data_IF_950810831097
#
_entry.id   IF_950810831097
#
_cell.length_a   1.000
_cell.length_b   1.000
_cell.length_c   1.000
_cell.angle_alpha   90.00
_cell.angle_beta   90.00
_cell.angle_gamma   90.00
#
_symmetry.space_group_name_H-M   'P 1'
#
loop_
_entity.id
_entity.type
_entity.pdbx_description
1 polymer ?
#
# COMPACT_ATOMS: atom_id res chain seq x y z
N UNK A 1 1.73 -19.79 64.32
CA UNK A 1 2.83 -20.38 63.55
C UNK A 1 2.58 -21.64 62.89
N UNK A 2 1.57 -22.59 62.77
CA UNK A 2 1.58 -23.40 61.66
C UNK A 2 1.25 -22.76 60.31
N UNK A 3 0.15 -21.92 59.84
CA UNK A 3 -0.06 -20.86 59.21
C UNK A 3 1.09 -20.28 58.21
N UNK A 4 1.73 -19.55 58.64
CA UNK A 4 2.97 -19.13 58.11
C UNK A 4 4.23 -19.75 57.43
N UNK A 5 3.85 -20.88 57.64
CA UNK A 5 4.78 -22.15 57.84
C UNK A 5 4.28 -23.11 56.37
N UNK A 6 2.99 -23.11 56.63
CA UNK A 6 2.20 -23.46 55.22
C UNK A 6 2.28 -22.28 53.66
N UNK A 7 2.07 -21.26 54.25
CA UNK A 7 1.96 -20.18 53.60
C UNK A 7 3.55 -20.16 52.84
N UNK A 8 4.54 -20.23 53.12
CA UNK A 8 5.84 -20.15 52.82
C UNK A 8 6.39 -21.47 51.86
N UNK A 9 5.65 -22.24 52.45
CA UNK A 9 6.06 -23.93 51.92
C UNK A 9 5.10 -24.03 50.15
N UNK A 10 3.84 -23.13 50.05
CA UNK A 10 3.29 -22.70 49.31
C UNK A 10 3.78 -21.61 48.12
N UNK A 11 4.06 -20.70 49.07
CA UNK A 11 4.75 -19.67 48.06
C UNK A 11 6.24 -20.53 47.28
N UNK A 12 7.21 -21.19 47.93
CA UNK A 12 8.04 -21.90 47.65
C UNK A 12 7.78 -23.02 46.66
N UNK A 13 6.83 -23.86 46.53
CA UNK A 13 6.30 -24.82 45.54
C UNK A 13 5.78 -23.60 44.33
N UNK A 14 5.08 -22.61 44.27
CA UNK A 14 4.56 -22.04 43.22
C UNK A 14 6.01 -21.22 42.37
N UNK A 15 7.05 -21.01 43.42
CA UNK A 15 8.33 -20.21 42.83
C UNK A 15 8.83 -21.51 42.17
N UNK A 16 9.05 -22.85 42.86
CA UNK A 16 9.77 -24.04 41.76
C UNK A 16 9.20 -24.25 40.73
N UNK A 17 7.70 -24.01 40.42
CA UNK A 17 7.15 -24.70 39.30
C UNK A 17 7.26 -23.06 38.48
N UNK A 18 7.26 -21.81 38.86
CA UNK A 18 7.28 -21.11 37.74
C UNK A 18 8.77 -21.18 37.05
N UNK A 19 10.03 -21.12 38.01
CA UNK A 19 11.66 -21.75 37.36
C UNK A 19 11.40 -22.63 36.62
N UNK A 20 10.98 -23.98 37.04
CA UNK A 20 10.75 -24.84 35.50
C UNK A 20 10.36 -24.70 34.59
N UNK A 21 8.85 -24.05 34.26
CA UNK A 21 8.49 -23.82 33.31
C UNK A 21 9.44 -22.51 32.82
N UNK A 22 10.13 -21.49 33.40
CA UNK A 22 11.19 -20.36 32.75
C UNK A 22 12.21 -21.51 31.86
N UNK A 23 13.03 -22.49 32.66
CA UNK A 23 13.87 -23.58 32.26
C UNK A 23 13.42 -24.50 31.41
N UNK A 24 12.23 -24.68 31.34
CA UNK A 24 11.58 -25.22 29.88
C UNK A 24 11.13 -24.92 28.83
N UNK A 25 10.99 -23.33 29.14
CA UNK A 25 10.67 -22.32 27.89
C UNK A 25 12.49 -22.08 27.25
N UNK A 26 13.30 -21.58 27.92
CA UNK A 26 14.62 -21.42 27.98
C UNK A 26 15.27 -22.64 26.87
N UNK A 27 14.77 -24.20 27.40
CA UNK A 27 15.40 -25.07 26.24
C UNK A 27 14.57 -25.40 24.88
N UNK A 28 13.15 -25.22 25.18
CA UNK A 28 12.25 -25.09 24.02
C UNK A 28 12.50 -24.19 23.12
N UNK A 29 12.45 -22.99 23.77
CA UNK A 29 12.24 -21.63 22.84
C UNK A 29 13.49 -22.08 21.35
N UNK A 30 14.69 -22.27 21.42
CA UNK A 30 15.55 -22.48 20.46
C UNK A 30 14.77 -23.78 19.00
N UNK A 31 14.21 -24.88 19.36
CA UNK A 31 13.84 -25.40 18.73
C UNK A 31 12.48 -24.92 18.19
N UNK A 32 11.42 -24.57 19.03
CA UNK A 32 10.10 -23.89 18.25
C UNK A 32 10.66 -22.58 17.27
N UNK A 33 11.62 -21.85 17.50
CA UNK A 33 12.32 -20.99 16.79
C UNK A 33 12.74 -21.80 15.40
N UNK A 34 13.46 -22.54 15.43
CA UNK A 34 14.22 -23.31 14.68
C UNK A 34 13.35 -23.75 13.59
N UNK A 35 11.79 -23.83 14.50
CA UNK A 35 10.70 -25.12 13.90
C UNK A 35 10.43 -23.92 13.01
N UNK A 36 9.78 -22.88 13.62
CA UNK A 36 9.23 -21.57 12.58
C UNK A 36 9.87 -21.09 11.66
N UNK A 37 11.24 -21.09 12.18
CA UNK A 37 12.59 -20.74 10.41
C UNK A 37 12.05 -21.61 9.80
N UNK A 38 12.29 -22.79 9.69
CA UNK A 38 12.32 -23.61 8.26
C UNK A 38 11.29 -24.15 7.82
N UNK A 39 9.59 -23.68 8.56
CA UNK A 39 8.64 -23.44 7.78
C UNK A 39 8.15 -22.20 7.15
N UNK A 40 9.17 -21.04 7.77
CA UNK A 40 8.95 -20.10 7.08
C UNK A 40 9.82 -19.91 5.87
N UNK A 41 11.50 -20.52 6.07
CA UNK A 41 11.63 -20.67 4.39
C UNK A 41 10.99 -22.05 3.43
N UNK A 42 10.53 -22.64 3.95
CA UNK A 42 9.85 -23.14 2.88
C UNK A 42 8.61 -22.95 2.15
N UNK A 43 7.96 -21.71 3.15
CA UNK A 43 6.79 -21.01 2.50
C UNK A 43 7.09 -19.90 1.41
N UNK A 44 8.23 -19.23 2.02
CA UNK A 44 8.81 -18.44 1.22
C UNK A 44 9.74 -19.38 0.06
N UNK A 45 9.70 -20.42 -0.32
CA UNK A 45 10.90 -20.92 -1.73
C UNK A 45 9.19 -21.48 -2.36
N UNK A 46 8.06 -21.73 -1.81
CA UNK A 46 6.89 -22.38 -2.79
C UNK A 46 6.59 -20.83 -3.17
N UNK A 47 5.71 -19.52 -2.05
CA UNK A 47 5.52 -18.63 -2.02
C UNK A 47 6.30 -17.79 -3.53
N UNK A 48 8.03 -17.86 -3.66
CA UNK A 48 8.73 -17.41 -4.46
C UNK A 48 8.53 -17.63 -5.96
N UNK A 49 8.73 -19.24 -6.02
CA UNK A 49 8.39 -19.96 -7.11
C UNK A 49 7.06 -19.88 -7.88
N UNK A 50 5.82 -19.88 -7.19
CA UNK A 50 4.39 -19.33 -7.54
C UNK A 50 4.60 -18.15 -8.45
N UNK A 51 5.28 -17.00 -7.34
CA UNK A 51 5.25 -15.91 -7.92
C UNK A 51 6.28 -15.58 -9.22
N UNK A 52 6.95 -16.20 -9.23
CA UNK A 52 8.20 -16.61 -10.50
C UNK A 52 7.42 -16.95 -11.39
N UNK A 53 6.98 -17.63 -11.56
CA UNK A 53 5.81 -18.12 -12.98
C UNK A 53 4.94 -17.35 -13.24
N UNK A 54 4.10 -16.55 -12.31
CA UNK A 54 3.27 -15.58 -12.41
C UNK A 54 3.99 -14.12 -12.94
N UNK A 55 5.31 -14.14 -13.02
CA UNK A 55 6.08 -13.06 -13.18
C UNK A 55 5.69 -11.53 -12.58
N UNK A 56 5.47 -12.06 -11.19
CA UNK A 56 5.37 -10.97 -9.52
C UNK A 56 7.05 -10.55 -8.94
N UNK A 57 7.88 -11.91 -9.13
CA UNK A 57 9.34 -11.66 -9.02
C UNK A 57 9.76 -10.33 -9.15
N UNK A 58 9.51 -9.88 -10.65
CA UNK A 58 10.30 -9.47 -12.10
C UNK A 58 10.69 -7.79 -11.14
N UNK A 59 9.87 -7.21 -10.02
CA UNK A 59 10.46 -6.10 -9.87
C UNK A 59 11.47 -6.24 -8.48
N UNK A 60 11.50 -7.01 -8.17
CA UNK A 60 12.76 -7.41 -7.26
C UNK A 60 14.07 -7.77 -7.41
N UNK A 61 13.81 -8.52 -8.55
CA UNK A 61 14.93 -9.18 -9.40
C UNK A 61 15.68 -7.57 -10.22
N UNK A 62 15.04 -6.61 -10.40
CA UNK A 62 15.56 -5.15 -11.34
C UNK A 62 17.15 -5.13 -10.36
N UNK A 63 18.23 -4.85 -10.99
CA UNK A 63 19.27 -4.68 -10.14
C UNK A 63 19.28 -3.12 -9.33
N UNK A 64 18.58 -2.42 -10.65
CA UNK A 64 18.23 -0.71 -10.13
C UNK A 64 16.93 -0.50 -9.25
N UNK A 65 16.57 0.47 -9.01
CA UNK A 65 15.33 0.95 -8.72
C UNK A 65 15.54 2.82 -9.31
N UNK A 66 14.22 2.97 -9.51
CA UNK A 66 13.54 3.83 -10.06
C UNK A 66 14.02 5.42 -9.11
N UNK A 67 14.67 5.68 -8.06
CA UNK A 67 14.90 6.77 -7.30
C UNK A 67 15.86 6.86 -6.68
N UNK A 68 16.98 5.47 -6.16
CA UNK A 68 17.92 5.71 -6.05
C UNK A 68 19.02 6.34 -6.57
N UNK A 69 19.25 6.21 -7.95
CA UNK A 69 20.06 6.72 -8.43
C UNK A 69 20.41 8.10 -9.12
N UNK A 70 19.25 8.86 -8.53
CA UNK A 70 18.98 10.10 -8.28
C UNK A 70 18.67 10.85 -7.16
N UNK A 71 18.88 9.99 -5.95
CA UNK A 71 19.37 10.41 -4.57
C UNK A 71 17.87 10.90 -4.22
N UNK A 72 16.99 10.36 -4.66
CA UNK A 72 15.47 10.38 -4.54
C UNK A 72 15.16 9.39 -3.03
N UNK A 73 15.87 8.71 -2.76
CA UNK A 73 15.33 7.53 -2.23
C UNK A 73 13.90 7.64 -1.07
N UNK A 74 13.64 8.42 -0.45
CA UNK A 74 12.37 8.95 0.52
C UNK A 74 11.81 10.11 0.40
N UNK A 75 11.92 10.90 -1.11
CA UNK A 75 11.28 11.55 -1.53
C UNK A 75 9.56 11.40 -1.75
N UNK A 76 9.06 12.33 -1.15
CA UNK A 76 7.66 12.12 -1.58
C UNK A 76 6.80 12.34 -2.47
N UNK A 77 7.53 13.50 -2.82
CA UNK A 77 7.16 14.26 -4.17
C UNK A 77 7.68 13.40 -5.24
N UNK A 78 8.59 13.07 -5.53
CA UNK A 78 9.14 12.08 -6.33
C UNK A 78 8.37 10.26 -6.62
N UNK A 79 7.58 10.33 -5.61
CA UNK A 79 6.78 9.05 -5.49
C UNK A 79 5.67 9.38 -5.60
N UNK A 80 5.03 10.32 -5.38
CA UNK A 80 3.53 10.87 -5.57
C UNK A 80 3.72 10.99 -7.59
N UNK A 81 4.61 11.70 -7.94
CA UNK A 81 4.71 11.89 -9.28
C UNK A 81 4.82 10.78 -10.20
N UNK A 82 5.72 9.51 -9.85
CA UNK A 82 5.52 8.49 -10.43
C UNK A 82 4.66 7.80 -10.30
N UNK A 83 3.22 7.66 -9.03
CA UNK A 83 2.35 6.91 -9.15
C UNK A 83 1.23 8.30 -9.67
N UNK A 84 1.20 9.37 -9.68
CA UNK A 84 0.37 9.95 -10.31
C UNK A 84 0.31 9.82 -12.23
N UNK A 85 1.79 9.70 -12.31
CA UNK A 85 1.66 9.31 -13.85
C UNK A 85 1.66 7.86 -14.42
N UNK A 86 1.70 6.66 -13.55
CA UNK A 86 1.28 5.40 -13.57
C UNK A 86 -0.31 5.58 -13.55
N UNK A 87 -0.63 6.21 -13.05
CA UNK A 87 -2.32 6.30 -12.59
C UNK A 87 -2.90 7.26 -13.89
N UNK A 88 -2.49 7.49 -14.69
CA UNK A 88 -2.94 8.75 -15.74
C UNK A 88 -3.42 8.01 -16.95
N UNK A 89 -4.60 7.63 -17.23
CA UNK A 89 -4.87 6.89 -18.23
C UNK A 89 -4.44 7.04 -19.77
N UNK A 90 -4.37 8.55 -19.76
CA UNK A 90 -3.88 9.47 -20.96
C UNK A 90 -2.42 9.38 -21.10
N UNK A 91 -1.59 9.32 -20.54
CA UNK A 91 0.00 9.07 -20.15
C UNK A 91 0.42 8.18 -20.90
N UNK A 92 1.28 8.72 -21.78
CA UNK A 92 2.42 7.55 -22.51
C UNK A 92 3.09 6.14 -22.01
N UNK A 93 2.18 5.63 -20.99
CA UNK A 93 3.07 4.18 -20.31
C UNK A 93 2.37 3.13 -20.68
N UNK A 94 1.59 2.97 -21.80
CA UNK A 94 1.00 2.18 -22.18
C UNK A 94 -0.05 0.84 -21.46
N UNK A 95 -0.26 1.05 -20.41
CA UNK A 95 -0.17 0.36 -18.90
C UNK A 95 -2.32 0.51 -19.25
N UNK A 96 -2.31 1.93 -20.16
CA UNK A 96 -4.15 2.28 -20.01
C UNK A 96 -4.32 2.54 -18.76
N UNK A 97 -5.63 2.36 -18.56
CA UNK A 97 -6.71 2.45 -17.21
C UNK A 97 -6.15 1.35 -16.32
N UNK A 98 -5.25 -0.09 -16.36
CA UNK A 98 -4.88 -0.70 -15.45
C UNK A 98 -4.64 -0.39 -14.34
N UNK A 99 -3.45 0.36 -13.99
CA UNK A 99 -2.96 0.78 -12.43
C UNK A 99 -3.94 1.14 -11.98
N UNK A 100 -4.86 2.53 -12.28
CA UNK A 100 -6.01 3.02 -11.95
C UNK A 100 -7.21 2.54 -11.32
N UNK A 101 -7.11 1.16 -12.37
CA UNK A 101 -8.51 0.44 -12.30
C UNK A 101 -8.49 -0.19 -10.84
N UNK A 102 -6.95 -1.04 -10.75
CA UNK A 102 -6.74 -1.78 -9.73
C UNK A 102 -6.71 -1.08 -8.44
N UNK A 103 -5.80 -0.01 -7.83
CA UNK A 103 -5.76 1.27 -6.86
C UNK A 103 -7.38 1.67 -6.55
N UNK A 104 -8.36 1.91 -7.35
CA UNK A 104 -10.11 2.00 -7.39
C UNK A 104 -10.59 0.80 -6.45
N UNK A 105 -10.38 -0.23 -7.21
CA UNK A 105 -10.80 -1.23 -7.17
C UNK A 105 -10.69 -1.92 -5.12
N UNK A 106 -9.43 -1.58 -5.31
CA UNK A 106 -8.61 -1.82 -3.86
C UNK A 106 -9.08 -1.05 -2.73
N UNK A 107 -9.53 0.27 -2.62
CA UNK A 107 -10.05 1.64 -2.44
C UNK A 107 -11.46 1.26 -2.11
N UNK A 108 -12.32 0.71 -2.74
CA UNK A 108 -13.97 0.01 -2.74
C UNK A 108 -13.98 -0.96 -1.74
N UNK A 109 -13.06 -2.11 -1.68
CA UNK A 109 -12.79 -3.12 -0.29
C UNK A 109 -12.19 -2.49 0.45
N UNK A 110 -12.13 -1.84 0.86
CA UNK A 110 -11.68 -1.18 2.13
C UNK A 110 -12.32 -0.20 2.59
N UNK A 111 -13.45 0.47 1.57
CA UNK A 111 -14.41 1.16 2.03
C UNK A 111 -15.79 1.15 1.71
N UNK A 112 -16.92 0.66 2.10
CA UNK A 112 -18.36 0.47 1.83
C UNK A 112 -18.84 1.32 1.44
N UNK A 113 -19.11 2.72 1.99
CA UNK A 113 -19.05 3.77 1.66
C UNK A 113 -18.89 4.73 -0.10
N UNK A 114 -17.35 4.25 -0.06
CA UNK A 114 -16.94 4.33 -1.54
C UNK A 114 -17.19 3.54 -2.70
N UNK A 115 -17.64 2.55 -2.35
CA UNK A 115 -17.69 1.65 -2.89
C UNK A 115 -18.84 1.39 -4.51
N UNK A 116 -20.03 2.30 -3.84
CA UNK A 116 -21.01 2.62 -5.01
C UNK A 116 -20.40 3.32 -6.17
N UNK A 117 -19.70 4.07 -5.38
CA UNK A 117 -19.42 5.18 -6.36
C UNK A 117 -18.23 4.72 -7.52
N UNK A 118 -17.39 4.54 -7.11
CA UNK A 118 -16.11 3.73 -7.66
C UNK A 118 -16.65 2.56 -8.98
N UNK A 119 -17.27 2.04 -8.57
CA UNK A 119 -17.81 0.81 -9.28
C UNK A 119 -18.72 1.45 -10.66
N UNK A 120 -19.24 2.40 -10.06
CA UNK A 120 -20.05 3.30 -11.66
C UNK A 120 -19.00 4.15 -12.10
N UNK A 121 -17.77 4.30 -11.81
CA UNK A 121 -17.21 4.87 -12.87
C UNK A 121 -16.37 4.08 -13.42
N UNK A 122 -16.21 3.01 -13.02
CA UNK A 122 -15.06 1.21 -13.89
C UNK A 122 -14.93 2.11 -15.26
N UNK A 123 -16.10 2.03 -15.82
CA UNK A 123 -16.29 1.73 -17.17
C UNK A 123 -15.79 3.14 -18.43
N UNK A 124 -15.52 4.02 -17.45
CA UNK A 124 -14.89 5.51 -17.56
C UNK A 124 -13.75 6.11 -17.34
N UNK A 125 -12.96 4.94 -17.03
CA UNK A 125 -11.42 5.35 -16.51
C UNK A 125 -10.77 5.87 -17.29
N UNK A 126 -10.79 5.55 -18.60
CA UNK A 126 -10.18 6.17 -20.02
C UNK A 126 -10.65 7.88 -19.90
N UNK A 127 -11.13 8.24 -19.26
CA UNK A 127 -11.86 9.96 -19.40
C UNK A 127 -11.08 10.50 -18.04
N UNK A 128 -10.72 9.55 -16.58
CA UNK A 128 -9.88 10.11 -15.89
C UNK A 128 -8.82 11.25 -16.16
N UNK A 129 -9.21 12.02 -15.35
CA UNK A 129 -7.66 13.05 -15.12
C UNK A 129 -7.27 13.27 -13.52
N UNK A 130 -5.62 13.12 -14.13
CA UNK A 130 -4.68 12.55 -13.01
C UNK A 130 -4.06 14.09 -12.93
N UNK A 131 -3.78 14.64 -11.90
CA UNK A 131 -2.82 15.73 -11.45
C UNK A 131 -2.09 15.67 -10.39
N UNK A 132 -0.97 15.33 -10.62
CA UNK A 132 0.04 15.44 -9.32
C UNK A 132 -0.01 17.06 -8.85
N UNK A 133 0.65 16.93 -8.08
CA UNK A 133 0.65 17.77 -7.20
C UNK A 133 -0.10 19.34 -6.97
N UNK A 134 -1.47 19.03 -6.80
CA UNK A 134 -2.59 20.24 -7.06
C UNK A 134 -2.45 21.16 -5.94
N UNK A 135 -2.38 22.52 -6.20
CA UNK A 135 -2.20 23.83 -5.57
C UNK A 135 -3.87 23.93 -5.12
N UNK A 136 -3.62 24.54 -4.11
CA UNK A 136 -5.20 24.99 -2.97
C UNK A 136 -4.81 26.02 -2.37
N UNK A 137 -5.52 26.98 -2.37
CA UNK A 137 -5.74 27.65 -1.24
C UNK A 137 -7.00 27.52 -0.87
N UNK A 138 -6.52 27.44 0.86
CA UNK A 138 -7.40 27.62 2.07
C UNK A 138 -7.84 28.97 2.25
N UNK A 139 -9.66 28.60 2.31
CA UNK A 139 -9.64 30.10 2.16
C UNK A 139 -9.93 30.34 4.42
N UNK A 140 -9.73 29.38 4.73
CA UNK A 140 -9.56 29.34 6.31
C UNK A 140 -8.49 30.42 6.64
N UNK A 141 -7.74 30.26 6.19
CA UNK A 141 -6.54 31.29 6.94
C UNK A 141 -5.39 31.93 5.57
N UNK A 142 -5.68 31.25 4.19
CA UNK A 142 -5.17 32.15 3.02
C UNK A 142 -3.94 31.10 2.73
N UNK A 143 -3.42 30.15 3.61
CA UNK A 143 -2.73 28.91 3.29
C UNK A 143 -2.52 28.35 1.92
N UNK A 144 -1.60 28.67 0.90
CA UNK A 144 -1.20 27.47 0.05
C UNK A 144 -1.20 26.03 0.75
N UNK A 145 -1.71 24.67 0.43
CA UNK A 145 -1.72 23.44 0.59
C UNK A 145 -1.27 23.37 -0.96
N UNK A 146 -0.83 21.62 -1.09
CA UNK A 146 -0.41 21.40 -2.36
C UNK A 146 -1.14 19.49 -1.59
N UNK A 147 -2.18 19.04 -2.77
CA UNK A 147 -2.24 17.94 -2.78
C UNK A 147 -1.34 16.41 -3.75
N UNK A 148 -0.58 15.78 -2.86
CA UNK A 148 -0.35 14.90 -3.83
C UNK A 148 -0.03 14.23 -4.98
N UNK A 149 -1.70 13.74 -5.12
CA UNK A 149 -2.28 13.02 -6.04
C UNK A 149 -4.03 13.81 -6.23
N UNK A 150 -4.52 13.99 -7.29
CA UNK A 150 -5.60 14.86 -7.38
C UNK A 150 -6.39 13.67 -8.77
N UNK A 151 -7.45 13.18 -8.95
CA UNK A 151 -8.35 12.16 -9.87
C UNK A 151 -9.37 12.73 -10.25
N UNK A 152 -10.04 13.48 -11.15
CA UNK A 152 -11.37 13.38 -11.35
C UNK A 152 -11.73 12.54 -12.81
N UNK A 153 -13.06 12.19 -12.72
CA UNK A 153 -14.10 11.49 -14.26
C UNK A 153 -14.62 12.53 -14.30
N UNK A 154 -14.96 12.77 -15.15
CA UNK A 154 -15.18 13.68 -15.96
C UNK A 154 -17.02 13.93 -15.93
N UNK A 155 -17.45 15.24 -16.14
CA UNK A 155 -19.39 15.04 -16.06
C UNK A 155 -19.74 13.85 -17.20
N UNK A 156 -18.91 13.94 -18.36
CA UNK A 156 -19.91 13.22 -19.25
C UNK A 156 -20.11 11.67 -18.50
N UNK A 157 -19.54 11.16 -17.20
CA UNK A 157 -19.86 9.74 -17.05
C UNK A 157 -20.18 10.31 -15.12
N UNK A 158 -20.68 9.20 -14.87
CA UNK A 158 -21.04 9.01 -13.23
C UNK A 158 -19.52 9.83 -12.77
N UNK A 159 -19.68 10.95 -12.14
CA UNK A 159 -18.62 11.62 -11.59
C UNK A 159 -18.19 11.27 -10.11
N UNK A 160 -16.41 11.09 -10.11
CA UNK A 160 -15.95 10.52 -9.18
C UNK A 160 -14.69 11.74 -8.89
N UNK A 161 -14.28 12.09 -7.80
CA UNK A 161 -12.96 12.98 -7.04
C UNK A 161 -12.74 12.06 -6.43
N UNK A 162 -10.90 11.46 -6.29
CA UNK A 162 -10.29 10.84 -5.64
C UNK A 162 -8.80 11.80 -5.00
N UNK A 163 -8.43 11.93 -3.63
CA UNK A 163 -7.61 12.66 -3.42
C UNK A 163 -7.08 11.86 -2.61
N UNK A 164 -5.51 12.20 -3.28
CA UNK A 164 -4.64 10.74 -2.44
C UNK A 164 -3.48 12.12 -1.89
N UNK A 165 -2.96 11.35 -0.38
CA UNK A 165 -1.89 12.30 0.06
C UNK A 165 -1.50 10.55 0.22
N UNK A 166 -0.64 11.55 0.26
CA UNK A 166 1.12 10.35 0.18
C UNK A 166 2.52 10.37 0.98
N UNK A 167 2.37 9.22 2.12
CA UNK A 167 3.65 9.47 3.10
C UNK A 167 4.41 8.57 2.89
N UNK A 168 5.34 8.67 2.84
CA UNK A 168 6.89 7.61 3.04
C UNK A 168 7.86 7.91 4.02
N UNK A 169 7.84 8.63 5.28
CA UNK A 169 8.42 9.31 6.07
C UNK A 169 8.45 10.14 7.15
N UNK A 170 7.25 11.08 6.47
CA UNK A 170 6.78 12.35 7.47
C UNK A 170 5.49 12.01 7.91
N UNK A 171 5.61 13.03 8.83
CA UNK A 171 4.20 12.66 10.19
C UNK A 171 3.35 14.13 9.25
N UNK A 172 2.12 13.56 9.47
CA UNK A 172 1.30 14.43 8.80
C UNK A 172 0.96 15.76 9.83
N UNK A 173 1.41 16.87 8.81
CA UNK A 173 1.51 18.45 9.64
C UNK A 173 0.07 18.34 10.40
N UNK A 174 -0.48 19.25 11.75
CA UNK A 174 -1.37 19.76 12.20
C UNK A 174 -2.12 20.84 11.19
N UNK A 175 -3.83 20.49 10.91
CA UNK A 175 -4.43 21.34 10.05
C UNK A 175 -4.01 20.72 8.42
N UNK A 176 -3.10 19.91 8.34
CA UNK A 176 -3.39 19.56 6.60
C UNK A 176 -4.28 18.71 6.29
N UNK A 177 -5.11 18.34 6.90
CA UNK A 177 -6.48 17.14 6.45
C UNK A 177 -6.97 17.96 6.33
N UNK A 178 -7.47 18.91 7.45
CA UNK A 178 -8.73 20.09 7.32
C UNK A 178 -8.65 21.19 6.32
N UNK A 179 -7.44 21.39 5.86
CA UNK A 179 -7.34 22.41 5.19
C UNK A 179 -7.59 20.96 3.39
N UNK A 180 -7.24 20.20 3.13
CA UNK A 180 -7.89 19.38 2.24
C UNK A 180 -8.65 19.19 2.31
N UNK A 181 -9.56 18.70 3.21
CA UNK A 181 -11.65 18.64 3.21
C UNK A 181 -11.87 19.86 2.59
N UNK A 182 -11.46 21.10 3.42
CA UNK A 182 -12.29 22.18 2.86
C UNK A 182 -12.26 22.70 1.11
N UNK A 183 -10.55 22.49 0.77
CA UNK A 183 -10.63 22.10 -0.51
C UNK A 183 -11.79 21.34 -1.18
N UNK A 184 -11.33 19.64 -0.94
CA UNK A 184 -12.25 18.92 -1.41
C UNK A 184 -13.97 19.27 -1.63
N UNK A 185 -14.56 19.73 -0.21
CA UNK A 185 -15.95 19.96 0.05
C UNK A 185 -15.68 21.09 -1.46
N UNK A 186 -15.37 22.32 -1.11
CA UNK A 186 -15.56 23.24 -2.34
C UNK A 186 -15.59 22.65 -3.54
N UNK A 187 -14.54 22.20 -4.37
CA UNK A 187 -14.48 21.61 -5.46
C UNK A 187 -15.41 20.36 -5.39
N UNK A 188 -16.18 19.82 -4.63
CA UNK A 188 -17.25 18.95 -5.27
C UNK A 188 -18.53 19.51 -4.84
N UNK A 189 -18.70 20.96 -4.60
CA UNK A 189 -19.48 21.94 -4.63
C UNK A 189 -19.47 22.57 -5.95
N UNK A 190 -18.86 22.95 -6.27
CA UNK A 190 -18.01 23.24 -8.14
C UNK A 190 -18.70 22.53 -8.89
N UNK A 191 -18.57 21.17 -8.87
CA UNK A 191 -19.25 19.92 -9.36
C UNK A 191 -19.98 19.32 -9.29
N UNK A 192 -21.21 19.70 -8.14
CA UNK A 192 -22.16 19.08 -7.96
C UNK A 192 -21.89 17.81 -7.48
N UNK A 193 -20.57 17.15 -6.88
CA UNK A 193 -20.31 15.94 -6.70
C UNK A 193 -21.53 15.54 -4.94
N UNK A 194 -22.15 14.36 -5.17
CA UNK A 194 -23.09 13.99 -3.63
C UNK A 194 -21.83 13.58 -3.10
N UNK A 195 -21.52 13.82 -1.91
CA UNK A 195 -20.95 13.17 -0.79
C UNK A 195 -19.73 12.20 -1.18
N UNK A 196 -20.34 11.22 -1.50
CA UNK A 196 -20.00 9.70 -1.29
C UNK A 196 -19.09 9.86 -2.82
N UNK A 197 -19.03 10.61 -3.75
CA UNK A 197 -18.38 10.50 -4.89
C UNK A 197 -17.00 10.86 -4.31
N UNK A 198 -16.58 11.45 -3.04
CA UNK A 198 -15.33 12.24 -3.29
C UNK A 198 -14.63 10.63 -2.05
N UNK A 199 -13.89 10.78 -2.70
CA UNK A 199 -12.80 9.42 -2.00
C UNK A 199 -11.68 10.06 -1.35
N UNK A 200 -11.25 9.56 -0.24
CA UNK A 200 -10.01 10.26 0.23
C UNK A 200 -9.12 9.55 0.63
N UNK A 201 -7.80 9.26 -0.18
CA UNK A 201 -6.92 8.45 0.47
C UNK A 201 -5.55 8.50 0.93
N UNK A 202 -5.28 7.88 2.69
CA UNK A 202 -4.19 8.12 3.10
C UNK A 202 -3.37 7.17 2.66
N UNK A 203 -1.89 7.74 1.85
CA UNK A 203 -1.47 6.11 1.36
C UNK A 203 -0.16 6.09 2.28
N UNK A 204 0.37 5.22 2.71
CA UNK A 204 1.10 5.21 3.84
C UNK A 204 1.95 3.95 3.80
N UNK A 205 2.83 4.00 4.74
CA UNK A 205 4.01 2.75 4.79
C UNK A 205 3.50 1.61 5.17
N UNK A 206 2.42 1.80 6.55
CA UNK A 206 2.13 0.60 7.85
C UNK A 206 0.46 0.99 7.14
N UNK A 207 -0.12 1.56 6.81
CA UNK A 207 -1.70 1.62 6.96
C UNK A 207 -2.33 1.61 7.86
N UNK A 208 -1.95 1.71 9.01
CA UNK A 208 -2.16 2.68 10.45
C UNK A 208 -2.43 3.88 10.51
N UNK A 209 -3.15 4.90 9.94
CA UNK A 209 -3.42 6.18 10.69
C UNK A 209 -4.65 6.37 10.89
N UNK A 210 -5.44 6.46 11.83
CA UNK A 210 -6.77 7.57 12.50
C UNK A 210 -7.02 8.80 11.15
N UNK A 211 -7.00 8.61 10.71
CA UNK A 211 -7.63 9.97 9.82
C UNK A 211 -9.40 9.97 9.26
N UNK A 212 -10.23 9.97 10.78
CA UNK A 212 -11.43 10.51 10.01
C UNK A 212 -11.88 10.80 8.45
N UNK A 213 -12.26 10.23 8.11
CA UNK A 213 -13.08 9.98 6.14
C UNK A 213 -11.94 9.94 5.72
N UNK A 214 -10.74 9.54 5.99
CA UNK A 214 -9.64 9.17 5.10
C UNK A 214 -9.91 7.27 4.85
N UNK A 215 -9.81 7.04 3.52
CA UNK A 215 -9.34 5.28 3.47
C UNK A 215 -8.06 5.03 3.56
N UNK A 216 -7.62 4.41 4.56
CA UNK A 216 -5.94 3.80 4.77
C UNK A 216 -5.34 3.22 3.78
N UNK A 217 -4.68 2.91 2.78
CA UNK A 217 -3.98 2.49 1.84
C UNK A 217 -2.27 1.92 2.22
N UNK A 218 -2.07 1.40 2.10
CA UNK A 218 -0.08 0.41 2.80
C UNK A 218 0.33 0.27 1.15
N UNK A 219 1.73 1.08 1.19
CA UNK A 219 2.12 1.00 0.32
C UNK A 219 2.90 -0.86 -0.38
N UNK A 220 2.62 -1.36 1.02
CA UNK A 220 3.08 -2.96 0.06
C UNK A 220 1.62 -3.23 -0.94
N UNK A 221 0.29 -2.78 -0.32
CA UNK A 221 -0.95 -2.89 -1.12
C UNK A 221 -0.91 -2.45 -2.60
N UNK A 222 -0.31 -1.21 -3.01
CA UNK A 222 -0.69 -0.69 -4.28
C UNK A 222 1.20 -1.33 -5.11
N UNK A 223 2.21 -2.25 -4.00
CA UNK A 223 2.80 -2.68 -4.48
C UNK A 223 2.38 -3.80 -5.04
N UNK A 224 1.60 -4.55 -4.69
CA UNK A 224 1.34 -5.90 -4.72
C UNK A 224 0.08 -5.98 -6.23
N UNK A 225 -0.61 -4.44 -5.83
CA UNK A 225 -1.73 -4.39 -7.13
C UNK A 225 -1.10 -4.46 -8.28
N UNK A 226 0.15 -3.59 -8.67
CA UNK A 226 0.52 -2.87 -9.79
C UNK A 226 1.78 -4.00 -10.38
N UNK A 227 2.47 -5.61 -9.26
CA UNK A 227 2.91 -6.44 -9.83
C UNK A 227 2.59 -6.92 -11.01
N UNK A 228 1.25 -6.84 -11.25
CA UNK A 228 1.13 -8.16 -12.22
C UNK A 228 1.30 -7.50 -13.68
N UNK A 229 1.42 -6.24 -13.75
CA UNK A 229 0.64 -5.28 -14.89
C UNK A 229 2.56 -5.11 -15.02
N UNK A 230 3.58 -5.08 -14.26
CA UNK A 230 5.45 -4.90 -14.14
C UNK A 230 5.42 -5.73 -15.18
N UNK A 231 5.20 -7.41 -15.59
CA UNK A 231 5.31 -8.40 -16.25
C UNK A 231 5.14 -8.14 -17.53
N UNK A 232 4.07 -7.28 -18.08
CA UNK A 232 3.51 -6.57 -19.49
C UNK A 232 5.03 -6.30 -20.31
N UNK A 233 4.72 -6.22 -21.60
CA UNK A 233 5.89 -5.69 -22.44
C UNK A 233 5.66 -4.05 -22.08
N UNK A 234 6.57 -3.58 -22.83
CA UNK A 234 6.77 -2.28 -23.53
C UNK A 234 7.23 -1.18 -21.84
N UNK A 235 7.54 -0.21 -22.57
CA UNK A 235 8.20 1.09 -21.22
C UNK A 235 7.62 1.55 -20.06
N UNK A 236 6.22 1.57 -20.25
CA UNK A 236 5.81 1.58 -18.98
C UNK A 236 5.63 0.64 -17.50
N UNK A 237 5.76 -0.80 -18.59
CA UNK A 237 6.26 -1.83 -17.51
C UNK A 237 7.30 -2.01 -17.07
N UNK A 238 8.45 -1.54 -17.66
CA UNK A 238 9.86 -0.96 -17.31
C UNK A 238 9.72 -0.26 -16.19
N UNK A 239 8.75 0.81 -16.63
CA UNK A 239 9.03 2.40 -15.91
C UNK A 239 8.44 1.70 -14.26
N UNK A 240 7.30 0.89 -14.60
CA UNK A 240 6.82 0.17 -13.23
C UNK A 240 7.73 -0.84 -12.36
N UNK A 241 7.89 -1.61 -13.18
CA UNK A 241 9.18 -2.52 -12.41
C UNK A 241 9.90 -1.76 -11.26
N UNK A 242 11.07 -0.44 -12.04
CA UNK A 242 11.71 0.00 -10.92
C UNK A 242 11.16 1.06 -10.06
N UNK A 243 9.93 1.45 -10.54
CA UNK A 243 9.03 2.21 -9.27
C UNK A 243 8.66 1.29 -8.08
N UNK A 244 7.99 0.06 -8.58
CA UNK A 244 7.76 -1.28 -7.59
C UNK A 244 9.26 -1.22 -7.11
N UNK A 245 10.58 -1.85 -7.63
CA UNK A 245 11.32 -1.75 -6.86
C UNK A 245 11.99 -0.71 -6.04
N UNK A 246 11.78 0.42 -6.25
CA UNK A 246 12.01 1.28 -5.15
C UNK A 246 11.26 1.52 -3.67
N UNK A 247 9.34 1.13 -4.02
CA UNK A 247 8.57 0.88 -2.77
C UNK A 247 9.37 -0.37 -2.30
N UNK A 248 9.29 -1.58 -3.06
CA UNK A 248 9.82 -3.06 -2.11
C UNK A 248 11.00 -2.85 -1.42
N UNK A 249 12.17 -2.05 -1.71
CA UNK A 249 13.65 -1.90 -1.19
C UNK A 249 13.64 -0.80 -0.17
N UNK A 250 13.28 0.65 -0.83
CA UNK A 250 13.57 1.64 -0.12
C UNK A 250 12.56 1.64 1.23
N UNK A 251 11.37 1.32 1.11
CA UNK A 251 10.38 1.12 2.51
C UNK A 251 10.69 -0.07 3.27
N UNK A 252 10.75 -1.03 2.67
CA UNK A 252 10.63 -2.81 3.26
C UNK A 252 11.76 -3.33 3.47
N UNK A 253 12.77 -2.92 2.52
CA UNK A 253 14.08 -3.65 2.94
C UNK A 253 14.17 -4.65 1.78
N UNK A 254 13.18 -4.55 1.14
CA UNK A 254 12.86 -6.31 0.64
C UNK A 254 14.23 -6.49 -0.77
N UNK A 255 14.58 -7.66 -0.87
CA UNK A 255 15.36 -7.70 -2.20
C UNK A 255 15.10 -9.11 -2.56
N UNK A 256 15.30 -9.99 -3.81
CA UNK A 256 14.63 -11.46 -4.63
C UNK A 256 15.90 -12.13 -3.55
N UNK A 257 16.57 -11.83 -2.94
CA UNK A 257 16.95 -13.02 -1.61
C UNK A 257 17.46 -12.60 -0.62
N UNK A 258 16.41 -12.22 0.11
CA UNK A 258 16.29 -11.34 1.55
C UNK A 258 17.02 -12.14 2.32
N UNK A 259 18.07 -11.93 3.26
CA UNK A 259 18.64 -12.41 4.22
C UNK A 259 18.12 -12.50 5.82
N UNK A 260 17.75 -11.55 5.57
CA UNK A 260 16.97 -11.33 7.17
C UNK A 260 15.62 -11.96 7.59
N UNK A 261 15.35 -12.46 8.84
CA UNK A 261 14.27 -13.35 9.01
C UNK A 261 12.96 -11.98 8.69
N UNK A 262 13.28 -10.90 9.58
CA UNK A 262 12.21 -9.96 8.93
C UNK A 262 11.42 -9.52 7.49
N UNK A 263 13.12 -9.49 6.82
CA UNK A 263 13.08 -9.30 5.34
C UNK A 263 12.12 -10.69 4.90
N UNK A 264 12.62 -11.56 4.83
CA UNK A 264 11.93 -12.64 4.27
C UNK A 264 10.28 -12.98 5.12
N UNK A 265 9.82 -12.28 6.09
CA UNK A 265 8.83 -12.39 6.59
C UNK A 265 7.48 -11.21 6.21
N UNK A 266 8.29 -10.27 5.72
CA UNK A 266 7.61 -8.98 4.87
C UNK A 266 7.60 -9.40 2.87
N UNK A 267 8.83 -10.10 2.75
CA UNK A 267 8.74 -10.48 1.23
C UNK A 267 7.23 -11.70 1.32
N UNK A 268 7.21 -12.53 2.23
CA UNK A 268 5.75 -13.64 2.42
C UNK A 268 4.93 -13.15 2.46
N UNK A 269 4.80 -11.92 3.24
CA UNK A 269 3.60 -11.22 3.38
C UNK A 269 3.26 -10.52 2.10
N UNK A 270 4.12 -9.73 1.40
CA UNK A 270 4.04 -9.22 0.18
C UNK A 270 3.38 -9.86 -1.10
N UNK A 271 4.34 -11.23 -1.14
CA UNK A 271 4.01 -12.63 -2.41
C UNK A 271 2.21 -13.11 -1.46
N UNK A 272 1.91 -13.41 -0.55
CA UNK A 272 0.73 -13.60 -0.53
C UNK A 272 -0.97 -12.73 -0.58
N UNK A 273 0.08 -11.01 -0.50
CA UNK A 273 -0.87 -9.36 -1.21
C UNK A 273 -0.91 -9.93 -2.43
N UNK A 274 -0.07 -9.79 -3.19
CA UNK A 274 0.02 -10.01 -4.47
C UNK A 274 -0.94 -11.19 -5.03
N UNK A 275 -1.44 -12.14 -4.41
CA UNK A 275 -1.77 -13.57 -5.26
C UNK A 275 -3.34 -13.50 -4.84
N UNK A 276 -3.38 -12.88 -3.34
CA UNK A 276 -5.28 -12.75 -2.80
C UNK A 276 -5.85 -11.59 -4.44
N UNK A 277 -4.91 -10.34 -4.51
CA UNK A 277 -5.09 -9.74 -5.50
C UNK A 277 -5.04 -9.61 -6.76
N UNK A 278 -4.98 -11.46 -7.23
CA UNK A 278 -4.96 -11.62 -8.58
C UNK A 278 -5.97 -10.89 -9.96
N UNK A 279 -5.60 -10.58 -11.41
CA UNK A 279 -6.50 -9.23 -11.48
C UNK A 279 -7.46 -9.97 -12.17
N UNK A 280 -8.74 -8.68 -11.95
CA UNK A 280 -9.86 -9.06 -13.03
C UNK A 280 -9.77 -9.71 -13.95
N UNK A 281 -10.29 -10.31 -14.85
CA UNK A 281 -9.64 -11.26 -15.89
C UNK A 281 -9.37 -10.69 -17.36
N UNK A 282 -8.62 -10.94 -17.95
CA UNK A 282 -7.80 -10.00 -18.84
C UNK A 282 -9.16 -9.20 -19.66
N UNK A 283 -8.92 -7.86 -19.51
CA UNK A 283 -9.96 -6.96 -20.53
C UNK A 283 -9.36 -7.32 -22.16
N UNK A 284 -10.55 -7.84 -22.45
CA UNK A 284 -9.94 -8.18 -24.10
C UNK A 284 -10.27 -7.00 -24.46
N UNK A 285 -9.05 -6.23 -24.93
CA UNK A 285 -9.25 -5.18 -25.53
C UNK A 285 -10.21 -5.32 -26.83
N UNK A 286 -11.09 -5.54 -27.34
CA UNK A 286 -11.38 -5.19 -28.80
C UNK A 286 -10.62 -4.78 -29.72
N UNK A 287 -9.65 -5.63 -30.46
CA UNK A 287 -9.06 -5.90 -31.43
C UNK A 287 -10.04 -4.71 -32.47
N UNK A 288 -9.52 -3.12 -32.15
CA UNK A 288 -9.72 -2.15 -33.56
C UNK A 288 -8.98 -2.24 -34.48
#
# INVERSE_FOLDING_TARGET
>A
MRDTQNARTKAQRERSLELKEVGWLEGELPRIAAAAFRWLDSRLDEATAEARAQGLMVPLEASIDLLSPIGRILDERSYSQALAYLLSPSEPHALGQGPLRAILQHIASKSASAAPAIESVLPFLAQALTEPERELVSELDGQRGRTDIWIEVPASAPQLMVVMEVKVGHIITPGQLERYEAACQRRAHELRLPPDAVVKVLLTIEGEHEAPGWTSVEWQDVAALLSFLAGSPGDGAAFLRLYLAAILRNFYGLSSAPKSRAAKAILLSYLRRARIISPPSPITTPHE
#
